data_IF_052811204218
#
_entry.id   IF_052811204218
#
_cell.length_a   1.000
_cell.length_b   1.000
_cell.length_c   1.000
_cell.angle_alpha   90.00
_cell.angle_beta   90.00
_cell.angle_gamma   90.00
#
_symmetry.space_group_name_H-M   'P 1'
#
loop_
_entity.id
_entity.type
_entity.pdbx_description
1 polymer ?
#
# COMPACT_ATOMS: atom_id res chain seq x y z
N UNK A 1 -27.44 -1.10 -30.31
CA UNK A 1 -28.23 0.14 -31.65
C UNK A 1 -27.02 1.17 -32.20
N UNK A 2 -26.70 0.36 -33.04
CA UNK A 2 -25.60 0.92 -33.72
C UNK A 2 -25.54 2.66 -33.93
N UNK A 3 -24.26 3.15 -34.52
CA UNK A 3 -23.75 3.93 -35.25
C UNK A 3 -22.61 4.04 -35.82
N UNK A 4 -21.87 3.44 -37.18
CA UNK A 4 -20.47 3.99 -37.25
C UNK A 4 -21.01 5.38 -38.13
N UNK A 5 -20.39 6.15 -38.56
CA UNK A 5 -19.75 6.78 -39.57
C UNK A 5 -18.52 7.31 -40.39
N UNK A 6 -19.44 6.58 -41.30
CA UNK A 6 -18.19 6.82 -43.13
C UNK A 6 -17.95 8.10 -43.06
N UNK A 7 -16.20 7.78 -43.65
CA UNK A 7 -15.85 9.17 -44.38
C UNK A 7 -15.13 9.09 -45.73
N UNK A 8 -15.47 9.55 -46.85
CA UNK A 8 -15.46 9.31 -48.43
C UNK A 8 -14.54 9.91 -48.93
N UNK A 9 -13.97 9.57 -49.84
CA UNK A 9 -12.78 10.24 -50.60
C UNK A 9 -13.31 11.18 -51.67
N UNK A 10 -11.78 12.13 -51.50
CA UNK A 10 -11.49 13.25 -53.00
C UNK A 10 -10.04 12.89 -53.28
N UNK A 11 -9.71 12.61 -54.30
CA UNK A 11 -8.72 13.07 -55.19
C UNK A 11 -8.48 14.20 -55.93
N UNK A 12 -7.62 14.79 -55.56
CA UNK A 12 -7.00 15.65 -56.68
C UNK A 12 -5.56 15.27 -57.29
N UNK A 13 -5.88 15.52 -58.67
CA UNK A 13 -4.64 15.00 -59.53
C UNK A 13 -3.87 16.55 -60.20
N UNK A 14 -1.92 16.08 -60.07
CA UNK A 14 -1.15 17.08 -61.23
C UNK A 14 0.17 17.46 -60.40
N UNK A 15 0.97 18.33 -61.35
CA UNK A 15 1.46 16.50 -62.09
C UNK A 15 3.39 16.70 -61.99
N UNK A 16 3.34 15.64 -62.76
CA UNK A 16 4.92 15.37 -63.06
C UNK A 16 5.93 16.13 -63.83
N UNK A 17 7.00 16.32 -63.09
CA UNK A 17 8.44 17.21 -63.83
C UNK A 17 9.31 16.10 -63.22
N UNK A 18 9.97 15.09 -64.46
CA UNK A 18 11.38 14.30 -64.44
C UNK A 18 12.82 15.84 -64.94
N UNK A 19 13.68 15.18 -63.40
CA UNK A 19 14.99 15.75 -64.20
C UNK A 19 16.01 14.60 -63.91
N UNK A 20 16.71 14.12 -64.07
CA UNK A 20 18.24 13.49 -63.80
C UNK A 20 18.69 14.59 -63.23
N UNK A 21 19.38 13.53 -62.20
CA UNK A 21 21.33 13.02 -62.56
C UNK A 21 22.06 13.07 -61.11
N UNK A 22 22.65 12.01 -61.08
CA UNK A 22 23.69 11.76 -60.41
C UNK A 22 23.97 11.96 -58.73
N UNK A 23 24.65 11.08 -58.32
CA UNK A 23 25.50 10.90 -57.18
C UNK A 23 25.21 11.13 -55.59
N UNK A 24 25.67 9.78 -54.87
CA UNK A 24 26.78 9.20 -53.67
C UNK A 24 25.80 9.22 -52.23
N UNK A 25 25.77 8.03 -51.90
CA UNK A 25 26.34 8.18 -50.06
C UNK A 25 25.60 8.52 -49.18
N UNK A 26 25.06 7.23 -48.39
CA UNK A 26 24.97 7.12 -46.83
C UNK A 26 23.92 8.15 -46.58
N UNK A 27 22.46 7.19 -46.52
CA UNK A 27 21.78 7.55 -45.32
C UNK A 27 21.63 5.95 -44.63
N UNK A 28 22.35 6.20 -43.21
CA UNK A 28 22.54 5.48 -42.37
C UNK A 28 20.92 5.49 -42.28
N UNK A 29 20.19 3.89 -42.14
CA UNK A 29 19.00 3.76 -41.44
C UNK A 29 19.21 3.92 -39.97
N UNK A 30 18.90 4.70 -39.43
CA UNK A 30 18.86 4.90 -37.68
C UNK A 30 17.78 4.47 -37.15
N UNK A 31 17.43 2.76 -37.52
CA UNK A 31 16.50 2.23 -36.32
C UNK A 31 16.44 2.60 -35.19
N UNK A 32 14.89 3.62 -34.98
CA UNK A 32 14.67 4.33 -33.43
C UNK A 32 14.58 3.07 -32.65
N UNK A 33 15.88 2.65 -31.77
CA UNK A 33 15.28 1.62 -30.75
C UNK A 33 14.43 2.08 -29.92
N UNK A 34 13.16 1.92 -30.49
CA UNK A 34 11.67 1.74 -28.91
C UNK A 34 12.96 1.64 -27.81
N UNK A 35 13.42 2.27 -26.89
CA UNK A 35 13.98 2.12 -25.77
C UNK A 35 12.36 2.03 -24.63
N UNK A 36 12.24 0.02 -24.31
CA UNK A 36 11.70 0.20 -23.48
C UNK A 36 11.45 0.10 -22.09
N UNK A 37 10.52 1.10 -22.01
CA UNK A 37 10.12 2.20 -21.15
C UNK A 37 9.34 1.08 -19.64
N UNK A 38 10.03 0.08 -18.84
CA UNK A 38 9.88 -0.94 -17.82
C UNK A 38 10.51 -0.54 -16.66
N UNK A 39 10.59 -1.08 -15.79
CA UNK A 39 10.68 -1.31 -14.69
C UNK A 39 11.72 -2.84 -14.29
N UNK A 40 12.77 -2.71 -13.54
CA UNK A 40 12.97 -4.13 -13.62
C UNK A 40 12.48 -4.60 -12.57
N UNK A 41 12.90 -6.22 -12.00
CA UNK A 41 12.42 -6.74 -10.92
C UNK A 41 13.14 -6.19 -9.73
N UNK A 42 14.21 -5.65 -9.80
CA UNK A 42 14.75 -4.94 -8.39
C UNK A 42 14.16 -3.70 -8.14
N UNK A 43 13.83 -3.31 -8.84
CA UNK A 43 13.17 -1.79 -9.13
C UNK A 43 11.50 -2.09 -8.58
N UNK A 44 11.07 -3.43 -9.08
CA UNK A 44 9.58 -3.64 -8.82
C UNK A 44 9.54 -4.45 -7.04
N UNK A 45 10.67 -4.80 -7.03
CA UNK A 45 11.05 -5.15 -5.15
C UNK A 45 10.79 -3.77 -4.49
N UNK A 46 11.41 -3.00 -4.96
CA UNK A 46 12.07 -1.27 -3.80
C UNK A 46 10.39 -0.91 -4.00
N UNK A 47 9.82 -0.84 -5.03
CA UNK A 47 8.31 -0.45 -4.91
C UNK A 47 7.45 -0.92 -3.91
N UNK A 48 6.94 -2.21 -4.11
CA UNK A 48 6.54 -3.10 -3.07
C UNK A 48 7.10 -3.03 -1.43
N UNK A 49 8.52 -3.09 -1.33
CA UNK A 49 9.03 -2.47 -0.15
C UNK A 49 8.68 -0.79 0.48
N UNK A 50 8.86 -0.01 -0.60
CA UNK A 50 8.92 1.44 -0.57
C UNK A 50 6.79 1.34 0.29
N UNK A 51 6.20 0.96 -0.42
CA UNK A 51 4.73 1.29 -0.43
C UNK A 51 4.47 0.42 1.49
N UNK A 52 4.77 -1.12 1.30
CA UNK A 52 4.13 -1.74 2.65
C UNK A 52 5.42 -1.65 3.62
N UNK A 53 6.52 -0.94 4.06
CA UNK A 53 7.39 -0.39 4.53
C UNK A 53 6.79 0.44 5.33
N UNK A 54 6.56 1.01 6.54
CA UNK A 54 6.44 2.24 7.12
C UNK A 54 5.58 2.02 8.04
N UNK A 55 3.60 2.55 8.09
CA UNK A 55 3.39 2.49 8.87
C UNK A 55 3.50 0.87 10.23
N UNK A 56 3.32 -0.27 8.96
CA UNK A 56 3.42 -1.63 9.87
C UNK A 56 4.61 -1.41 11.17
N UNK A 57 5.54 -0.76 10.45
CA UNK A 57 6.94 -0.86 11.57
C UNK A 57 6.78 -0.35 12.92
N UNK A 58 6.25 1.14 12.55
CA UNK A 58 5.59 1.66 13.89
C UNK A 58 4.47 0.58 14.79
N UNK A 59 3.69 0.57 13.81
CA UNK A 59 2.77 -0.36 14.90
C UNK A 59 2.99 -1.76 15.35
N UNK A 60 3.29 -2.15 14.58
CA UNK A 60 3.29 -4.13 14.42
C UNK A 60 3.76 -4.06 16.06
N UNK A 61 4.70 -3.23 16.39
CA UNK A 61 5.17 -4.20 17.93
C UNK A 61 4.68 -3.66 19.02
N UNK A 62 3.62 -3.20 19.18
CA UNK A 62 2.64 -3.02 20.12
C UNK A 62 1.24 -3.95 19.35
N UNK A 63 0.89 -4.20 18.39
CA UNK A 63 0.12 -5.32 18.24
C UNK A 63 0.64 -6.45 18.62
N UNK A 64 1.93 -7.14 18.71
CA UNK A 64 2.33 -8.27 19.08
C UNK A 64 2.28 -8.31 20.35
N UNK A 65 3.01 -7.24 20.85
CA UNK A 65 2.26 -7.28 22.68
C UNK A 65 1.23 -8.03 22.90
N UNK A 66 0.18 -6.88 22.11
CA UNK A 66 -1.11 -7.39 22.95
C UNK A 66 -1.71 -8.65 22.75
N UNK A 67 -1.17 -9.09 21.08
CA UNK A 67 -1.26 -10.25 21.04
C UNK A 67 -0.55 -11.61 21.64
N UNK A 68 0.18 -11.57 22.35
CA UNK A 68 1.06 -12.05 23.07
C UNK A 68 2.10 -12.83 22.42
N UNK A 69 2.70 -13.73 22.77
CA UNK A 69 3.84 -14.63 21.98
C UNK A 69 3.53 -15.42 20.92
N UNK A 70 1.93 -15.53 20.96
CA UNK A 70 1.61 -15.81 19.83
C UNK A 70 1.69 -14.93 18.30
N UNK A 71 1.49 -13.60 18.94
CA UNK A 71 1.68 -12.34 17.82
C UNK A 71 3.35 -12.20 16.75
N UNK A 72 3.97 -13.27 17.45
CA UNK A 72 5.74 -13.28 16.65
C UNK A 72 5.15 -14.56 16.01
N UNK A 73 4.26 -15.76 15.91
CA UNK A 73 4.00 -16.72 14.91
C UNK A 73 3.52 -16.00 14.04
N UNK A 74 1.78 -15.35 14.37
CA UNK A 74 1.11 -14.19 13.59
C UNK A 74 1.52 -13.90 12.33
N UNK A 75 2.52 -12.94 13.11
CA UNK A 75 3.52 -12.13 11.95
C UNK A 75 4.10 -12.71 10.66
N UNK A 76 5.02 -13.69 11.24
CA UNK A 76 5.85 -14.68 10.17
C UNK A 76 4.37 -15.43 8.98
N UNK A 77 3.30 -16.37 9.48
CA UNK A 77 2.63 -16.71 9.51
C UNK A 77 1.91 -16.06 8.37
N UNK A 78 1.01 -14.45 8.58
CA UNK A 78 0.69 -13.74 7.32
C UNK A 78 1.39 -13.02 6.53
N UNK A 79 2.82 -13.01 7.02
CA UNK A 79 3.41 -12.53 5.92
C UNK A 79 3.97 -13.31 5.03
N UNK A 80 4.24 -14.83 5.04
CA UNK A 80 4.15 -16.04 4.21
C UNK A 80 2.82 -15.99 3.49
N UNK A 81 1.77 -15.86 4.02
CA UNK A 81 0.49 -15.70 3.39
C UNK A 81 0.22 -14.41 2.43
N UNK A 82 0.83 -13.13 3.18
CA UNK A 82 0.38 -12.74 1.86
C UNK A 82 1.25 -12.52 0.71
N UNK A 83 2.44 -13.25 0.86
CA UNK A 83 3.49 -13.17 -0.29
C UNK A 83 3.10 -14.40 -0.96
N UNK A 84 2.06 -15.78 -0.59
CA UNK A 84 1.36 -16.48 -1.37
C UNK A 84 0.48 -15.92 -2.02
N UNK A 85 -0.22 -15.19 -1.54
CA UNK A 85 -1.68 -14.32 -2.09
C UNK A 85 -0.90 -13.34 -3.16
N UNK A 86 -0.19 -12.41 -2.50
CA UNK A 86 0.91 -11.68 -3.48
C UNK A 86 0.92 -12.21 -5.13
N UNK A 87 1.79 -13.44 -4.77
CA UNK A 87 2.21 -15.03 -6.06
C UNK A 87 1.21 -15.14 -6.87
N UNK A 88 -0.28 -15.33 -6.05
CA UNK A 88 -1.12 -16.06 -6.94
C UNK A 88 -1.91 -14.34 -7.67
N UNK A 89 -2.15 -13.33 -7.17
CA UNK A 89 -2.55 -12.77 -8.06
C UNK A 89 -1.70 -11.88 -8.97
N UNK A 90 -0.14 -12.36 -9.05
CA UNK A 90 0.77 -12.08 -10.30
C UNK A 90 0.48 -13.32 -10.74
N UNK A 91 -0.15 -14.37 -10.92
CA UNK A 91 -0.06 -15.84 -11.68
C UNK A 91 -1.57 -15.01 -12.52
N UNK A 92 -2.03 -14.68 -11.72
CA UNK A 92 -3.83 -13.85 -12.48
C UNK A 92 -3.65 -13.17 -13.36
N UNK A 93 -2.51 -12.16 -13.39
CA UNK A 93 -2.13 -11.29 -14.35
C UNK A 93 -1.87 -11.64 -15.54
N UNK A 94 -0.91 -12.79 -15.25
CA UNK A 94 0.04 -13.21 -16.59
C UNK A 94 -1.10 -14.24 -17.66
N UNK A 95 -2.26 -15.15 -16.95
CA UNK A 95 -3.54 -15.47 -17.13
C UNK A 95 -4.36 -15.03 -18.16
N UNK A 96 -4.47 -13.10 -17.70
CA UNK A 96 -5.21 -12.51 -18.51
C UNK A 96 -4.54 -11.90 -19.51
N UNK A 97 -2.90 -11.42 -19.58
CA UNK A 97 -2.09 -11.18 -20.38
C UNK A 97 -2.46 -12.05 -21.74
N UNK A 98 -1.96 -13.66 -21.02
CA UNK A 98 -2.07 -14.83 -22.02
C UNK A 98 -3.38 -14.79 -22.60
N UNK A 99 -4.34 -14.66 -22.59
CA UNK A 99 -5.74 -14.77 -22.69
C UNK A 99 -6.29 -14.09 -23.96
N UNK A 100 -6.02 -12.52 -23.15
CA UNK A 100 -6.65 -11.76 -23.60
C UNK A 100 -5.48 -10.64 -24.25
N UNK A 101 -5.36 -10.38 -25.74
CA UNK A 101 -4.36 -9.51 -26.39
C UNK A 101 -4.25 -8.52 -26.18
N UNK A 102 -5.41 -7.39 -25.89
CA UNK A 102 -5.99 -6.42 -25.83
C UNK A 102 -4.59 -6.02 -24.37
N UNK A 103 -4.94 -6.82 -23.31
CA UNK A 103 -3.95 -6.47 -22.50
C UNK A 103 -2.23 -6.64 -21.97
N UNK A 104 -1.98 -7.05 -23.06
CA UNK A 104 -0.17 -7.64 -23.24
C UNK A 104 0.55 -5.75 -22.77
N UNK A 105 -0.40 -4.65 -23.18
CA UNK A 105 -0.19 -3.45 -22.78
C UNK A 105 -0.30 -2.78 -21.67
N UNK A 106 0.02 -1.59 -21.41
CA UNK A 106 -0.12 -1.06 -20.11
C UNK A 106 -1.66 -0.94 -19.73
N UNK A 107 -2.31 -1.40 -18.91
CA UNK A 107 -3.68 -1.99 -18.61
C UNK A 107 -4.02 -0.57 -17.41
N UNK A 108 -5.13 -0.01 -17.65
CA UNK A 108 -5.19 0.85 -16.34
C UNK A 108 -5.89 0.16 -15.01
N UNK A 109 -5.47 -0.06 -14.22
CA UNK A 109 -6.25 -0.63 -12.75
C UNK A 109 -6.64 -2.49 -13.18
N UNK A 110 -5.41 -3.04 -13.39
CA UNK A 110 -5.12 -4.03 -13.17
C UNK A 110 -5.51 -5.10 -12.67
N UNK A 111 -6.18 -4.89 -11.26
CA UNK A 111 -6.67 -5.59 -10.22
C UNK A 111 -7.58 -5.80 -10.20
N UNK A 112 -8.66 -4.53 -10.60
CA UNK A 112 -10.36 -4.69 -10.79
C UNK A 112 -10.66 -5.36 -12.24
N UNK A 113 -9.63 -5.52 -13.17
CA UNK A 113 -9.32 -6.14 -14.42
C UNK A 113 -9.52 -7.61 -14.34
N UNK A 114 -8.48 -8.15 -13.71
CA UNK A 114 -8.40 -9.40 -12.84
C UNK A 114 -9.55 -9.68 -12.29
N UNK A 115 -10.61 -9.11 -11.47
CA UNK A 115 -11.48 -9.63 -11.15
C UNK A 115 -12.96 -9.30 -12.04
N UNK A 116 -12.85 -8.65 -12.98
CA UNK A 116 -13.98 -8.91 -13.84
C UNK A 116 -13.47 -10.09 -14.60
N UNK A 117 -12.90 -10.41 -15.07
CA UNK A 117 -12.64 -11.41 -16.12
C UNK A 117 -12.90 -12.60 -14.98
N UNK A 118 -12.16 -13.20 -13.99
CA UNK A 118 -12.55 -13.95 -13.01
C UNK A 118 -14.21 -13.92 -12.57
N UNK A 119 -15.22 -13.10 -12.53
CA UNK A 119 -16.29 -12.91 -11.67
C UNK A 119 -16.79 -12.05 -12.52
N UNK A 120 -16.64 -10.96 -13.60
CA UNK A 120 -17.68 -10.50 -13.62
C UNK A 120 -17.75 -9.28 -12.97
N UNK A 121 -18.75 -7.95 -13.66
CA UNK A 121 -18.16 -6.59 -13.28
C UNK A 121 -18.63 -6.43 -11.69
N UNK A 122 -19.36 -7.42 -11.08
CA UNK A 122 -19.88 -7.13 -9.50
C UNK A 122 -18.74 -7.00 -8.49
N UNK A 123 -17.60 -8.58 -9.39
CA UNK A 123 -16.00 -7.96 -8.35
C UNK A 123 -15.16 -7.14 -9.01
N UNK A 124 -14.94 -6.59 -10.22
CA UNK A 124 -14.54 -5.11 -10.31
C UNK A 124 -14.91 -4.52 -9.38
N UNK A 125 -16.40 -3.96 -9.39
CA UNK A 125 -16.33 -2.96 -8.55
C UNK A 125 -16.02 -3.11 -6.99
N UNK A 126 -16.09 -4.39 -6.74
CA UNK A 126 -16.40 -4.49 -5.25
C UNK A 126 -14.32 -4.41 -5.09
N UNK A 127 -13.05 -5.17 -6.06
CA UNK A 127 -11.86 -4.34 -6.00
C UNK A 127 -11.46 -2.88 -5.95
N UNK A 128 -12.38 -2.17 -7.15
CA UNK A 128 -11.81 -0.89 -6.98
C UNK A 128 -12.60 -0.19 -5.63
N UNK A 129 -13.50 -0.45 -4.87
CA UNK A 129 -14.52 0.41 -3.96
C UNK A 129 -13.35 -0.10 -2.61
N UNK A 130 -12.96 -1.41 -2.58
CA UNK A 130 -11.83 -1.81 -1.72
C UNK A 130 -10.63 -1.19 -1.52
N UNK A 131 -9.76 -1.01 -2.84
CA UNK A 131 -8.73 -0.49 -3.02
C UNK A 131 -8.72 1.29 -2.46
N UNK A 132 -9.87 1.97 -2.92
CA UNK A 132 -10.33 3.38 -2.59
C UNK A 132 -10.17 3.51 -1.28
N UNK A 133 -11.03 2.53 -0.29
CA UNK A 133 -11.09 2.66 1.05
C UNK A 133 -9.71 2.42 1.74
N UNK A 134 -9.21 1.79 0.94
CA UNK A 134 -7.85 0.79 1.78
C UNK A 134 -6.76 1.96 1.34
N UNK A 135 -6.81 2.58 0.29
CA UNK A 135 -5.48 3.94 0.08
C UNK A 135 -6.00 5.09 0.64
N UNK A 136 -7.18 5.12 0.88
CA UNK A 136 -7.78 6.32 1.66
C UNK A 136 -7.67 6.65 3.60
N UNK A 137 -7.68 5.17 3.53
CA UNK A 137 -7.54 5.14 4.90
C UNK A 137 -6.23 5.15 5.63
N UNK A 138 -5.09 4.40 4.56
CA UNK A 138 -3.78 4.56 4.91
C UNK A 138 -3.05 5.92 5.16
N UNK A 139 -3.84 6.35 4.27
CA UNK A 139 -4.02 8.01 4.21
C UNK A 139 -4.07 8.85 5.41
N UNK A 140 -5.07 8.48 5.72
CA UNK A 140 -5.45 9.09 7.26
C UNK A 140 -4.68 8.23 7.90
N UNK A 141 -4.34 7.22 8.41
CA UNK A 141 -3.01 6.75 9.33
C UNK A 141 -1.75 7.62 9.06
N UNK A 142 -1.54 7.59 7.75
CA UNK A 142 -0.34 8.47 7.25
C UNK A 142 -0.10 9.83 7.99
N UNK A 143 -1.10 10.37 8.14
CA UNK A 143 -1.42 11.76 8.01
C UNK A 143 -1.22 11.78 10.18
N UNK A 144 -1.93 10.88 10.49
CA UNK A 144 -1.95 10.74 12.46
C UNK A 144 -0.70 10.02 12.70
N UNK A 145 0.25 9.30 11.91
CA UNK A 145 1.54 8.77 12.51
C UNK A 145 2.77 10.21 11.83
N UNK A 146 2.49 10.98 11.04
CA UNK A 146 3.28 11.85 10.92
C UNK A 146 3.24 13.31 11.67
N UNK A 147 2.16 12.98 12.13
CA UNK A 147 1.85 14.66 12.89
C UNK A 147 2.47 13.74 14.69
N UNK A 148 1.98 13.14 15.38
CA UNK A 148 2.57 12.66 16.23
C UNK A 148 3.85 12.56 15.80
N UNK A 149 5.07 12.17 14.82
CA UNK A 149 6.79 12.48 14.58
C UNK A 149 6.68 13.48 14.34
N UNK A 150 6.41 14.36 14.35
CA UNK A 150 6.46 16.02 14.29
C UNK A 150 6.35 16.87 15.38
N UNK A 151 5.05 16.17 16.17
CA UNK A 151 5.09 16.76 17.57
C UNK A 151 6.21 16.29 18.48
N UNK A 152 6.51 14.82 18.51
CA UNK A 152 8.12 14.10 19.22
C UNK A 152 9.22 15.32 18.88
N UNK A 153 9.46 15.85 17.56
CA UNK A 153 10.31 16.52 17.04
C UNK A 153 10.47 17.71 17.75
N UNK A 154 9.41 18.42 17.45
CA UNK A 154 9.15 19.83 17.75
C UNK A 154 8.97 20.06 19.49
N UNK A 155 8.53 18.84 20.23
CA UNK A 155 8.42 19.35 21.63
C UNK A 155 9.28 20.29 22.16
N UNK A 156 10.71 20.03 22.09
CA UNK A 156 11.99 20.61 22.76
C UNK A 156 11.21 22.13 22.31
N UNK A 157 11.19 22.65 20.86
CA UNK A 157 10.63 24.18 20.30
C UNK A 157 9.57 24.42 20.81
N UNK A 158 8.85 23.99 20.61
CA UNK A 158 6.87 24.13 21.04
C UNK A 158 5.94 23.50 21.88
N UNK A 159 6.35 23.39 23.14
CA UNK A 159 5.60 22.32 24.20
C UNK A 159 4.29 22.37 24.25
N UNK A 160 3.91 23.63 24.36
CA UNK A 160 2.70 23.86 24.04
C UNK A 160 1.54 23.62 23.12
N UNK A 161 2.11 22.98 22.24
CA UNK A 161 1.13 22.45 21.17
C UNK A 161 0.72 21.07 21.34
N UNK A 162 -0.63 21.26 21.41
CA UNK A 162 -1.58 19.38 20.90
C UNK A 162 -1.11 18.45 20.36
N UNK A 163 -1.35 17.05 19.97
CA UNK A 163 -1.44 16.58 19.25
C UNK A 163 -2.36 16.96 17.90
N UNK A 164 -3.47 17.71 18.65
CA UNK A 164 -4.93 17.98 17.06
C UNK A 164 -4.49 18.96 16.37
N UNK A 165 -3.44 20.13 17.22
CA UNK A 165 -3.04 21.07 16.61
C UNK A 165 -1.65 20.60 15.90
N UNK A 166 -1.28 19.65 15.72
CA UNK A 166 0.05 19.63 14.63
C UNK A 166 -0.35 18.10 13.90
N UNK A 167 -1.64 17.69 13.91
CA UNK A 167 -2.23 17.42 13.18
C UNK A 167 -3.19 18.04 11.98
N UNK A 168 -3.73 19.46 12.00
CA UNK A 168 -3.90 20.51 11.32
C UNK A 168 -3.09 20.71 10.59
N UNK A 169 -1.76 21.78 11.53
CA UNK A 169 -0.36 21.77 10.51
C UNK A 169 -0.20 21.36 9.99
N UNK A 170 0.51 19.58 9.83
CA UNK A 170 0.86 19.06 9.02
C UNK A 170 -0.15 18.54 7.50
N UNK A 171 -1.24 18.64 7.90
CA UNK A 171 -2.37 18.35 7.16
C UNK A 171 -2.29 19.72 6.10
N UNK A 172 -2.33 20.42 6.86
CA UNK A 172 -2.43 21.82 5.67
C UNK A 172 -0.76 22.07 4.57
N UNK A 173 0.13 21.40 5.60
CA UNK A 173 1.49 21.79 5.24
C UNK A 173 1.75 20.53 4.17
N UNK A 174 1.26 19.49 3.80
CA UNK A 174 1.32 18.46 2.90
C UNK A 174 0.25 18.43 1.62
N UNK A 175 -0.86 19.70 1.92
CA UNK A 175 -1.68 19.77 1.16
C UNK A 175 -1.28 20.93 -0.64
N UNK A 176 -0.43 21.53 -0.51
CA UNK A 176 0.12 21.94 -1.87
C UNK A 176 0.78 21.01 -2.27
N UNK A 177 2.20 20.14 -1.68
CA UNK A 177 2.37 19.26 -3.03
C UNK A 177 1.64 17.82 -3.26
N UNK A 178 0.49 17.77 -2.76
CA UNK A 178 -0.80 17.35 -3.46
C UNK A 178 -1.13 17.67 -4.56
N UNK A 179 -1.15 19.12 -4.86
CA UNK A 179 -2.06 19.83 -6.13
C UNK A 179 -0.94 18.94 -7.07
N UNK A 180 0.31 19.13 -7.19
CA UNK A 180 1.25 19.18 -7.95
C UNK A 180 0.64 17.85 -9.00
N UNK A 181 1.23 17.99 -10.41
CA UNK A 181 1.33 16.57 -11.10
C UNK A 181 1.88 15.45 -10.33
N UNK A 182 1.48 14.64 -11.24
CA UNK A 182 2.17 13.25 -10.34
C UNK A 182 3.73 13.22 -10.76
N UNK A 183 4.65 12.65 -9.63
CA UNK A 183 6.18 12.82 -10.42
C UNK A 183 6.33 12.39 -11.76
N UNK A 184 6.77 12.80 -12.65
CA UNK A 184 7.17 12.15 -13.89
C UNK A 184 8.03 10.87 -13.71
N UNK A 185 9.13 11.03 -12.35
CA UNK A 185 9.92 10.13 -12.20
C UNK A 185 9.25 9.06 -10.17
N UNK A 186 8.27 8.61 -10.72
CA UNK A 186 8.05 8.27 -9.51
C UNK A 186 8.77 7.24 -8.84
N UNK A 187 9.54 6.81 -9.73
CA UNK A 187 10.83 5.54 -9.21
C UNK A 187 11.80 6.31 -8.12
N UNK A 188 12.04 7.77 -7.99
CA UNK A 188 12.83 8.06 -6.74
C UNK A 188 12.18 8.08 -5.79
N UNK A 189 10.77 9.15 -6.17
CA UNK A 189 9.87 8.92 -4.57
C UNK A 189 10.12 7.74 -3.51
N UNK A 190 9.65 6.68 -4.83
CA UNK A 190 9.89 4.60 -4.37
C UNK A 190 11.05 4.52 -3.62
N UNK A 191 12.38 4.61 -4.71
CA UNK A 191 13.27 4.60 -3.82
C UNK A 191 13.83 5.46 -2.35
N UNK A 192 13.13 6.98 -2.29
CA UNK A 192 13.53 7.52 -1.23
C UNK A 192 12.71 7.19 0.09
N UNK A 193 11.35 6.52 0.08
CA UNK A 193 10.70 5.83 0.66
C UNK A 193 11.10 4.92 1.34
N UNK A 194 12.16 3.85 0.88
CA UNK A 194 12.71 3.01 0.78
C UNK A 194 14.28 2.99 1.92
N UNK A 195 14.68 4.40 1.53
CA UNK A 195 16.09 4.22 2.05
C UNK A 195 15.40 4.99 3.33
N UNK A 196 14.61 5.82 3.31
CA UNK A 196 14.11 6.76 4.49
C UNK A 196 13.60 5.52 5.94
N UNK A 197 12.94 4.61 5.34
CA UNK A 197 12.47 3.46 6.08
C UNK A 197 13.70 2.96 6.50
N UNK A 198 14.33 2.20 6.02
CA UNK A 198 15.51 1.16 6.13
C UNK A 198 15.96 1.91 7.15
N UNK A 199 16.95 3.08 6.75
CA UNK A 199 17.49 4.16 7.63
C UNK A 199 16.75 4.41 8.90
N UNK A 200 15.81 4.83 8.96
CA UNK A 200 15.00 4.65 10.19
C UNK A 200 14.42 3.52 11.36
N UNK A 201 14.61 2.55 10.61
CA UNK A 201 14.22 0.95 10.85
C UNK A 201 15.79 0.82 11.81
N UNK A 202 16.89 1.08 11.08
CA UNK A 202 18.47 0.91 11.69
C UNK A 202 18.43 1.59 12.71
N UNK A 203 18.13 2.64 13.01
CA UNK A 203 18.14 3.79 14.52
C UNK A 203 17.50 3.47 15.61
N UNK A 204 15.93 3.05 15.09
CA UNK A 204 14.70 2.49 15.91
C UNK A 204 15.43 0.65 16.87
N UNK A 205 16.06 0.32 16.09
CA UNK A 205 16.83 -0.98 16.15
C UNK A 205 17.91 -1.06 17.37
N UNK A 206 18.84 0.05 16.85
CA UNK A 206 19.94 0.56 17.39
C UNK A 206 19.71 1.64 19.30
N UNK A 207 18.94 2.04 18.92
CA UNK A 207 17.83 2.76 20.14
C UNK A 207 17.36 1.69 21.23
N UNK A 208 16.79 0.72 20.88
CA UNK A 208 16.00 -0.58 21.51
C UNK A 208 16.86 -1.06 22.08
N UNK A 209 18.07 -1.60 21.18
CA UNK A 209 19.18 -2.61 21.60
C UNK A 209 20.05 -1.63 22.99
N UNK A 210 19.89 -0.35 23.12
CA UNK A 210 20.86 0.51 23.73
C UNK A 210 19.85 0.26 25.63
N UNK A 211 18.36 0.62 25.11
CA UNK A 211 17.44 0.40 26.21
C UNK A 211 17.59 -0.53 26.43
N UNK A 212 17.59 -2.14 26.17
CA UNK A 212 17.45 -3.46 26.69
C UNK A 212 18.87 -3.77 26.88
N UNK A 213 19.98 -3.25 26.84
CA UNK A 213 21.12 -3.25 27.87
C UNK A 213 20.85 -2.80 29.20
N UNK A 214 20.51 -1.62 29.09
CA UNK A 214 20.08 -0.88 30.41
C UNK A 214 18.79 -0.95 31.37
N UNK A 215 17.72 -1.58 30.45
CA UNK A 215 16.61 -2.06 31.28
C UNK A 215 16.44 -3.77 31.32
N UNK A 216 16.87 -4.42 32.25
CA UNK A 216 17.08 -5.48 32.70
C UNK A 216 15.97 -6.38 33.47
N UNK A 217 14.89 -5.63 34.24
CA UNK A 217 13.75 -6.02 34.80
C UNK A 217 12.36 -6.29 33.95
N UNK A 218 12.10 -7.34 34.24
CA UNK A 218 11.22 -7.86 33.65
C UNK A 218 9.88 -7.28 33.46
N UNK A 219 9.85 -7.52 32.43
CA UNK A 219 8.54 -6.92 31.54
C UNK A 219 7.07 -6.83 31.76
N UNK A 220 6.06 -6.14 32.12
CA UNK A 220 4.77 -6.64 32.03
C UNK A 220 4.27 -7.48 31.10
N UNK A 221 3.60 -8.10 30.83
CA UNK A 221 2.43 -8.69 29.89
C UNK A 221 1.01 -9.44 30.76
N UNK A 222 0.34 -8.67 30.63
CA UNK A 222 -1.31 -8.74 31.09
C UNK A 222 -2.20 -9.76 29.51
N UNK A 223 -2.72 -10.45 30.44
CA UNK A 223 -3.74 -11.39 29.62
C UNK A 223 -4.87 -10.14 28.96
N UNK A 224 -4.83 -10.23 27.03
CA UNK A 224 -5.47 -9.17 26.86
C UNK A 224 -6.84 -10.13 26.36
N UNK A 225 -7.71 -9.16 26.10
CA UNK A 225 -9.51 -9.57 25.95
C UNK A 225 -9.27 -10.21 24.47
N UNK A 226 -10.01 -10.87 24.02
CA UNK A 226 -10.49 -10.83 22.70
C UNK A 226 -10.59 -10.28 21.69
N UNK A 227 -11.55 -8.92 22.15
CA UNK A 227 -11.57 -7.64 21.45
C UNK A 227 -10.15 -7.19 21.06
N UNK A 228 -9.29 -7.36 21.91
CA UNK A 228 -8.03 -6.54 22.05
C UNK A 228 -7.36 -7.37 20.70
N UNK A 229 -6.91 -8.95 21.28
CA UNK A 229 -6.23 -9.27 20.65
C UNK A 229 -6.84 -9.20 18.63
N UNK A 230 -8.15 -9.47 18.45
CA UNK A 230 -8.17 -9.18 16.97
C UNK A 230 -8.26 -8.00 16.88
N UNK A 231 -8.04 -6.71 17.33
CA UNK A 231 -7.75 -5.23 17.28
C UNK A 231 -6.23 -5.42 16.57
N UNK A 232 -5.62 -6.18 17.56
CA UNK A 232 -3.89 -6.49 17.21
C UNK A 232 -3.93 -7.28 15.41
N UNK A 233 -4.86 -8.04 15.62
CA UNK A 233 -4.63 -9.07 14.49
C UNK A 233 -4.94 -8.02 13.36
N UNK A 234 -5.42 -7.59 13.24
CA UNK A 234 -6.30 -5.84 12.16
C UNK A 234 -5.24 -5.12 11.69
N UNK A 235 -4.27 -4.99 12.71
CA UNK A 235 -3.21 -4.49 12.58
C UNK A 235 -2.03 -4.93 11.78
N UNK A 236 -1.51 -6.71 12.18
CA UNK A 236 -1.11 -6.67 11.53
C UNK A 236 -1.56 -7.55 9.87
N UNK A 237 -2.63 -7.63 9.97
CA UNK A 237 -2.93 -7.85 8.31
C UNK A 237 -2.62 -6.44 7.69
N UNK A 238 -2.73 -5.03 8.05
CA UNK A 238 -2.89 -3.82 7.47
C UNK A 238 -1.37 -4.19 6.96
N UNK A 239 -0.43 -4.33 8.26
CA UNK A 239 0.85 -4.33 7.79
C UNK A 239 1.30 -5.54 6.64
N UNK A 240 0.90 -6.26 6.56
CA UNK A 240 1.34 -6.79 5.17
C UNK A 240 0.00 -6.72 3.93
N UNK A 241 -0.15 -5.60 4.21
CA UNK A 241 -1.09 -4.85 3.19
C UNK A 241 -0.45 -4.47 1.70
N UNK A 242 -0.46 -3.84 1.11
CA UNK A 242 0.11 -3.34 -0.50
C UNK A 242 -0.62 -4.51 -2.23
N UNK A 243 -1.18 -5.83 -1.92
CA UNK A 243 -1.41 -6.77 -2.79
C UNK A 243 -2.07 -5.53 -3.78
N UNK A 244 -2.85 -4.66 -3.11
CA UNK A 244 -3.35 -3.57 -4.56
C UNK A 244 -3.57 -2.79 -5.61
N UNK A 245 -1.20 -2.60 -5.24
CA UNK A 245 -0.67 -2.24 -6.50
C UNK A 245 0.37 -3.05 -6.95
N UNK A 246 0.18 -4.21 -6.54
CA UNK A 246 0.92 -5.17 -6.77
C UNK A 246 0.80 -5.73 -9.07
N UNK A 247 -0.71 -5.69 -9.06
CA UNK A 247 -0.46 -5.76 -10.73
C UNK A 247 0.12 -4.75 -11.31
N UNK A 248 -0.35 -3.23 -10.83
CA UNK A 248 -0.06 -2.08 -11.10
C UNK A 248 1.70 -1.92 -11.71
N UNK A 249 1.90 -2.48 -10.54
CA UNK A 249 3.81 -3.05 -10.45
C UNK A 249 4.57 -4.31 -11.51
N UNK A 250 3.67 -4.43 -11.74
CA UNK A 250 3.83 -6.04 -12.27
C UNK A 250 3.68 -5.12 -14.00
N UNK A 251 2.72 -4.64 -14.06
CA UNK A 251 2.06 -4.06 -15.51
C UNK A 251 2.98 -3.24 -16.17
N UNK A 252 3.84 -2.38 -15.41
CA UNK A 252 5.31 -2.04 -15.67
C UNK A 252 6.17 -2.63 -15.62
N UNK A 253 6.32 -3.61 -15.44
CA UNK A 253 7.58 -4.35 -15.87
C UNK A 253 8.17 -4.22 -17.08
N UNK A 254 9.71 -4.61 -17.13
CA UNK A 254 9.85 -4.76 -18.23
C UNK A 254 10.12 -6.73 -18.96
N UNK A 255 9.78 -7.52 -17.74
CA UNK A 255 9.43 -8.74 -17.59
C UNK A 255 8.45 -9.20 -17.11
N UNK A 256 7.74 -9.04 -16.72
CA UNK A 256 6.06 -9.34 -16.00
C UNK A 256 6.08 -10.68 -15.27
N UNK A 257 6.97 -11.90 -15.86
CA UNK A 257 6.76 -13.20 -15.45
C UNK A 257 8.01 -13.39 -14.23
N UNK A 258 8.95 -11.94 -14.22
CA UNK A 258 9.54 -12.31 -12.83
C UNK A 258 9.34 -11.33 -11.52
N UNK A 259 7.67 -11.02 -11.88
CA UNK A 259 7.44 -10.39 -10.68
C UNK A 259 6.99 -11.10 -9.03
N UNK A 260 7.11 -12.63 -9.44
CA UNK A 260 7.00 -13.29 -8.37
C UNK A 260 8.69 -13.28 -7.42
N UNK A 261 9.62 -13.04 -8.57
CA UNK A 261 11.16 -12.79 -7.54
C UNK A 261 11.30 -11.70 -6.74
N UNK A 262 10.10 -10.68 -7.21
CA UNK A 262 10.37 -8.80 -6.74
C UNK A 262 9.34 -9.33 -5.37
N UNK A 263 8.14 -9.94 -5.30
CA UNK A 263 7.60 -10.66 -4.33
C UNK A 263 7.64 -10.65 -3.29
N UNK A 264 8.64 -12.23 -3.47
CA UNK A 264 9.21 -12.80 -2.61
C UNK A 264 10.57 -12.07 -1.92
N UNK A 265 11.45 -11.33 -2.70
CA UNK A 265 12.69 -10.34 -2.30
C UNK A 265 12.01 -9.23 -1.22
N UNK A 266 10.77 -8.75 -1.68
CA UNK A 266 10.08 -7.53 -1.09
C UNK A 266 9.65 -7.96 0.31
N UNK A 267 9.09 -9.38 0.39
CA UNK A 267 8.35 -10.41 1.57
C UNK A 267 9.31 -10.44 2.63
N UNK A 268 10.69 -10.71 2.04
CA UNK A 268 11.95 -11.21 2.96
C UNK A 268 12.65 -9.63 3.62
N UNK A 269 12.58 -8.79 2.79
CA UNK A 269 13.24 -7.23 3.46
C UNK A 269 11.84 -6.93 4.53
N UNK A 270 11.05 -7.12 3.95
CA UNK A 270 9.73 -6.81 4.96
C UNK A 270 9.94 -7.28 6.23
N UNK A 271 9.79 -8.56 6.40
CA UNK A 271 10.01 -9.47 7.37
C UNK A 271 11.43 -9.08 8.08
N UNK A 272 12.67 -8.96 7.76
CA UNK A 272 13.77 -8.13 8.56
C UNK A 272 13.66 -7.00 8.78
N UNK A 273 12.69 -6.16 8.14
CA UNK A 273 12.59 -4.87 8.89
C UNK A 273 11.56 -5.15 10.14
N UNK A 274 10.42 -5.32 10.15
CA UNK A 274 9.58 -5.90 11.32
C UNK A 274 9.94 -6.56 12.31
N UNK A 275 10.35 -7.95 11.92
CA UNK A 275 10.48 -9.11 12.97
C UNK A 275 11.63 -8.64 14.58
N UNK A 276 12.72 -8.12 13.89
CA UNK A 276 13.48 -7.63 15.16
C UNK A 276 13.07 -6.59 16.16
N UNK A 277 12.24 -5.45 15.15
CA UNK A 277 11.85 -4.36 15.99
C UNK A 277 10.69 -4.90 17.19
N UNK A 278 9.80 -5.92 16.61
CA UNK A 278 8.26 -7.07 17.01
C UNK A 278 8.75 -7.04 18.14
N UNK A 279 9.87 -8.44 18.35
CA UNK A 279 10.43 -8.89 18.99
C UNK A 279 11.53 -8.35 20.03
N UNK A 280 12.12 -6.87 20.05
CA UNK A 280 12.53 -6.39 20.93
C UNK A 280 11.18 -5.56 21.69
N UNK A 281 10.54 -5.14 21.07
CA UNK A 281 9.18 -4.19 22.04
C UNK A 281 8.57 -5.44 23.09
N UNK A 282 8.60 -6.88 22.10
CA UNK A 282 7.96 -7.81 22.94
C UNK A 282 8.81 -8.52 24.53
N UNK A 283 10.04 -8.20 24.07
CA UNK A 283 11.07 -8.29 25.37
C UNK A 283 11.72 -7.29 26.46
N UNK A 284 11.77 -6.14 25.70
CA UNK A 284 12.40 -4.90 26.35
C UNK A 284 11.85 -3.93 26.92
N UNK A 285 10.22 -4.02 26.26
CA UNK A 285 9.28 -3.06 26.63
C UNK A 285 7.93 -3.68 27.23
N UNK A 286 7.42 -4.87 26.39
CA UNK A 286 6.13 -5.21 27.27
C UNK A 286 4.73 -4.38 26.95
N UNK A 287 3.99 -4.89 27.94
CA UNK A 287 3.08 -3.59 28.09
C UNK A 287 2.59 -1.75 28.00
N UNK A 288 4.36 -1.60 28.16
CA UNK A 288 4.40 -0.52 28.20
C UNK A 288 4.69 0.22 26.80
N UNK A 289 5.11 -0.39 25.70
CA UNK A 289 4.93 -0.14 24.43
C UNK A 289 3.88 0.77 23.85
N UNK A 290 4.23 1.73 23.73
CA UNK A 290 3.05 2.99 22.99
C UNK A 290 3.04 2.06 21.58
N UNK A 291 1.37 2.88 20.98
CA UNK A 291 1.36 2.31 19.73
C UNK A 291 1.53 2.69 18.72
N UNK A 292 2.71 3.85 19.15
CA UNK A 292 3.66 3.83 18.12
C UNK A 292 5.24 3.91 18.94
N UNK A 293 5.73 2.68 18.66
CA UNK A 293 6.77 2.04 18.62
C UNK A 293 8.33 3.25 19.65
N UNK A 294 8.50 4.18 18.26
CA UNK A 294 9.16 5.08 18.52
C UNK A 294 8.85 5.89 19.96
N UNK A 295 7.69 6.22 19.91
CA UNK A 295 7.41 7.02 21.15
C UNK A 295 7.04 6.09 22.63
N UNK A 296 7.85 5.03 22.45
CA UNK A 296 8.87 4.16 23.95
C UNK A 296 9.79 3.96 23.84
N UNK A 297 10.33 4.60 22.95
CA UNK A 297 12.04 4.25 22.84
C UNK A 297 12.22 5.70 23.44
N UNK A 298 14.01 5.25 24.55
CA UNK A 298 14.53 6.32 25.31
C UNK A 298 14.57 7.11 24.50
N UNK A 299 14.62 8.95 24.91
CA UNK A 299 15.38 10.07 24.07
C UNK A 299 17.05 9.74 23.86
N UNK A 300 17.46 9.85 22.90
CA UNK A 300 18.58 10.23 22.16
C UNK A 300 18.63 10.71 20.38
N UNK A 301 19.78 10.63 20.14
CA UNK A 301 20.77 10.83 18.66
C UNK A 301 19.80 10.11 17.97
N UNK A 302 19.93 8.67 18.03
CA UNK A 302 19.35 7.59 17.58
C UNK A 302 17.52 7.85 16.76
N UNK A 303 16.94 8.25 18.31
CA UNK A 303 15.70 8.35 17.93
C UNK A 303 15.10 9.70 17.02
N UNK A 304 16.04 10.87 17.53
CA UNK A 304 16.00 11.98 16.67
C UNK A 304 16.35 11.82 14.89
N UNK A 305 17.02 10.89 14.83
CA UNK A 305 17.49 10.51 13.48
C UNK A 305 16.83 9.68 12.66
N UNK A 306 15.87 8.52 13.52
CA UNK A 306 15.05 7.90 13.31
C UNK A 306 13.48 8.50 12.85
N UNK A 307 13.35 9.57 13.74
CA UNK A 307 11.79 9.82 13.84
C UNK A 307 12.39 11.04 12.30
N UNK A 308 13.58 11.71 11.74
CA UNK A 308 13.75 12.75 10.71
C UNK A 308 13.59 11.74 9.39
N UNK A 309 14.02 10.89 9.82
CA UNK A 309 14.16 9.56 8.55
C UNK A 309 12.35 9.46 8.44
N UNK A 310 11.42 8.49 9.59
CA UNK A 310 10.24 8.28 9.29
C UNK A 310 9.33 9.75 8.81
N UNK A 311 9.81 10.70 9.52
CA UNK A 311 8.78 12.04 8.87
C UNK A 311 9.04 11.91 7.36
N UNK A 312 10.35 11.61 6.30
CA UNK A 312 10.54 11.93 5.73
C UNK A 312 9.78 11.14 4.47
N UNK A 313 9.67 9.54 5.08
CA UNK A 313 9.16 8.58 4.66
C UNK A 313 7.60 8.55 4.79
N UNK A 314 7.30 8.97 5.69
CA UNK A 314 5.58 9.30 5.66
C UNK A 314 5.02 9.99 4.78
N UNK A 315 5.75 11.52 4.53
CA UNK A 315 5.77 12.57 3.27
C UNK A 315 5.95 11.68 1.71
N UNK A 316 6.80 11.29 2.00
CA UNK A 316 6.88 10.13 0.53
C UNK A 316 5.64 9.41 0.28
N UNK A 317 5.24 8.29 1.39
CA UNK A 317 4.29 7.35 1.18
C UNK A 317 3.17 8.04 0.95
N UNK A 318 2.40 8.96 2.14
CA UNK A 318 1.24 10.04 1.79
C UNK A 318 1.45 10.28 -0.02
N UNK A 319 1.94 10.99 -0.47
CA UNK A 319 1.86 11.71 -1.84
C UNK A 319 1.88 10.38 -2.86
N UNK A 320 2.46 9.24 -2.31
CA UNK A 320 2.29 8.35 -3.27
C UNK A 320 1.05 7.49 -3.09
N UNK A 321 0.23 6.97 -1.63
CA UNK A 321 -0.66 6.49 -1.42
C UNK A 321 -1.83 7.29 -1.78
N UNK A 322 -2.28 8.43 -1.70
CA UNK A 322 -3.63 9.29 -2.13
C UNK A 322 -3.79 9.61 -3.14
N UNK A 323 -2.36 9.31 -4.03
CA UNK A 323 -2.62 9.93 -5.71
C UNK A 323 -3.65 9.18 -5.98
N UNK A 324 -3.51 7.93 -6.07
CA UNK A 324 -4.46 6.86 -7.35
C UNK A 324 -6.18 7.47 -6.40
N UNK A 325 -6.35 7.97 -5.22
CA UNK A 325 -7.32 8.00 -4.80
C UNK A 325 -7.82 9.48 -5.30
N UNK A 326 -7.34 10.54 -5.26
CA UNK A 326 -7.34 11.31 -5.72
C UNK A 326 -7.59 11.11 -7.48
N UNK A 327 -6.78 10.81 -8.13
CA UNK A 327 -7.05 10.32 -9.64
C UNK A 327 -8.54 9.82 -10.08
N UNK A 328 -8.64 9.00 -8.95
CA UNK A 328 -9.97 8.09 -9.49
C UNK A 328 -11.48 9.47 -9.57
N UNK A 329 -11.26 10.08 -8.00
CA UNK A 329 -12.38 10.99 -8.19
C UNK A 329 -12.36 11.83 -8.79
N UNK A 330 -10.68 12.48 -9.27
CA UNK A 330 -10.82 13.30 -10.58
C UNK A 330 -11.47 12.34 -12.03
N UNK A 331 -11.09 11.78 -11.90
CA UNK A 331 -12.02 10.85 -13.58
C UNK A 331 -13.47 11.20 -13.17
N UNK A 332 -14.17 10.53 -11.89
CA UNK A 332 -15.16 11.07 -11.65
C UNK A 332 -15.83 12.14 -11.97
N UNK A 333 -15.10 13.60 -11.47
CA UNK A 333 -15.62 14.41 -12.11
C UNK A 333 -15.05 15.41 -13.51
N UNK A 334 -14.56 14.04 -14.22
CA UNK A 334 -14.12 14.60 -15.57
C UNK A 334 -12.65 15.96 -15.44
N UNK A 335 -12.11 15.64 -14.59
CA UNK A 335 -11.03 16.69 -14.49
C UNK A 335 -9.80 16.75 -14.75
N UNK A 336 -9.00 17.39 -15.71
CA UNK A 336 -7.84 17.42 -16.18
C UNK A 336 -6.59 17.22 -15.59
N UNK A 337 -6.15 16.16 -15.83
CA UNK A 337 -4.77 15.77 -14.96
C UNK A 337 -3.28 16.84 -15.44
N UNK A 338 -3.54 17.99 -15.41
CA UNK A 338 -3.05 19.08 -15.30
C UNK A 338 -3.13 20.10 -14.07
N UNK A 339 -2.28 20.80 -13.65
CA UNK A 339 -2.23 21.57 -12.23
C UNK A 339 -2.99 22.70 -13.11
N UNK A 340 -4.25 22.51 -11.71
CA UNK A 340 -5.70 23.12 -12.14
C UNK A 340 -6.35 23.19 -11.08
N UNK A 341 -6.94 24.57 -11.04
CA UNK A 341 -8.33 24.92 -9.81
C UNK A 341 -8.93 23.79 -9.50
N UNK A 342 -9.46 23.10 -10.32
CA UNK A 342 -10.29 22.38 -9.93
C UNK A 342 -9.92 21.01 -9.45
N UNK A 343 -8.80 20.49 -9.71
CA UNK A 343 -7.83 19.57 -9.33
C UNK A 343 -7.39 20.29 -8.21
N UNK A 344 -6.87 21.42 -7.53
CA UNK A 344 -6.45 21.33 -6.42
C UNK A 344 -7.76 21.65 -5.25
N UNK A 345 -8.80 21.77 -6.00
CA UNK A 345 -10.14 22.05 -5.04
C UNK A 345 -10.73 20.24 -4.58
N UNK A 346 -10.37 19.34 -5.56
CA UNK A 346 -10.56 18.30 -5.29
C UNK A 346 -9.96 17.49 -4.38
N UNK A 347 -8.58 17.42 -3.98
CA UNK A 347 -7.34 17.08 -4.01
C UNK A 347 -7.85 17.98 -2.24
N UNK A 348 -7.65 18.91 -1.80
CA UNK A 348 -8.20 19.55 -1.08
C UNK A 348 -8.78 18.96 -0.05
N UNK A 349 -10.19 18.93 -0.89
CA UNK A 349 -11.05 18.54 -0.30
C UNK A 349 -10.97 16.73 0.29
N UNK A 350 -10.02 15.98 -0.27
CA UNK A 350 -9.57 14.87 -0.31
C UNK A 350 -8.89 14.79 1.49
N UNK A 351 -8.19 15.65 1.18
CA UNK A 351 -7.56 15.94 2.34
C UNK A 351 -8.05 16.46 3.96
N UNK A 352 -9.38 17.17 3.38
CA UNK A 352 -10.01 17.93 4.75
C UNK A 352 -11.07 16.34 4.70
N UNK A 353 -11.65 15.67 4.26
CA UNK A 353 -12.26 14.82 4.75
C UNK A 353 -11.32 13.61 5.61
N UNK A 354 -10.26 13.22 4.99
CA UNK A 354 -9.07 12.90 5.64
C UNK A 354 -8.84 13.57 7.50
N UNK A 355 -8.85 14.52 7.65
CA UNK A 355 -8.70 15.64 9.07
C UNK A 355 -9.89 15.05 9.40
N UNK A 356 -10.98 15.59 8.76
CA UNK A 356 -12.46 15.52 9.76
C UNK A 356 -12.80 13.63 9.90
N UNK A 357 -11.87 12.67 9.59
CA UNK A 357 -12.16 11.48 10.05
C UNK A 357 -10.96 11.30 11.32
N UNK A 358 -9.75 11.65 10.84
CA UNK A 358 -8.49 11.43 11.93
C UNK A 358 -8.76 12.48 12.86
N UNK A 359 -9.44 13.47 13.08
CA UNK A 359 -9.95 14.61 13.83
C UNK A 359 -10.95 14.01 15.37
N UNK A 360 -11.74 13.00 14.33
CA UNK A 360 -13.20 11.80 15.13
C UNK A 360 -12.79 10.60 15.77
N UNK A 361 -11.74 10.03 15.33
CA UNK A 361 -10.72 8.91 15.64
C UNK A 361 -9.32 9.65 15.84
N UNK A 362 -9.13 9.84 16.71
CA UNK A 362 -7.79 10.39 16.85
C UNK A 362 -6.55 8.95 17.26
N UNK A 363 -6.77 7.70 16.87
CA UNK A 363 -6.17 6.44 17.20
C UNK A 363 -5.80 5.73 15.63
N UNK A 364 -4.65 6.15 15.33
CA UNK A 364 -4.19 5.26 14.30
C UNK A 364 -4.34 3.59 14.32
N UNK A 365 -4.20 3.09 15.56
CA UNK A 365 -4.22 2.14 15.64
C UNK A 365 -5.53 1.34 15.47
N UNK A 366 -6.37 1.97 16.01
CA UNK A 366 -7.87 1.31 15.78
C UNK A 366 -8.10 1.44 13.97
N UNK A 367 -8.19 2.44 13.56
CA UNK A 367 -7.87 2.69 11.81
C UNK A 367 -7.32 1.63 10.99
N UNK A 368 -6.27 1.50 11.36
CA UNK A 368 -5.42 0.17 10.77
C UNK A 368 -5.83 -0.70 11.48
N UNK A 369 -6.32 -1.51 12.38
CA UNK A 369 -7.37 -2.20 12.64
C UNK A 369 -8.53 -2.78 11.90
N UNK A 370 -8.93 -1.33 11.71
CA UNK A 370 -10.75 -1.08 10.86
C UNK A 370 -10.34 -1.31 9.25
N UNK A 371 -9.13 -0.80 8.75
CA UNK A 371 -8.97 -1.04 7.46
C UNK A 371 -8.05 -2.35 6.87
N UNK A 372 -7.42 -2.73 7.91
CA UNK A 372 -6.56 -3.87 7.80
C UNK A 372 -7.32 -5.22 8.15
N UNK A 373 -8.53 -5.58 8.82
CA UNK A 373 -9.35 -6.72 9.31
C UNK A 373 -9.99 -6.40 7.87
N UNK A 374 -10.73 -5.21 7.21
CA UNK A 374 -11.68 -5.20 5.94
C UNK A 374 -11.26 -5.90 4.90
N UNK A 375 -10.40 -4.20 4.48
CA UNK A 375 -10.59 -3.98 2.82
C UNK A 375 -8.59 -4.38 2.21
N UNK A 376 -8.11 -4.77 3.31
CA UNK A 376 -6.85 -5.24 3.15
C UNK A 376 -6.91 -6.52 3.48
N UNK A 377 -7.28 -7.41 4.08
CA UNK A 377 -7.77 -8.73 4.59
C UNK A 377 -8.19 -9.14 2.68
N UNK A 378 -9.49 -8.43 2.20
CA UNK A 378 -9.82 -9.17 0.86
C UNK A 378 -9.35 -8.75 -0.20
N UNK A 379 -8.36 -7.76 -0.12
CA UNK A 379 -7.61 -7.62 -1.06
C UNK A 379 -6.39 -8.45 -1.19
N UNK A 380 -5.55 -8.90 -0.17
CA UNK A 380 -4.34 -9.66 0.04
C UNK A 380 -4.37 -10.79 0.62
N UNK A 381 -5.57 -10.85 1.34
CA UNK A 381 -5.53 -12.65 1.74
C UNK A 381 -6.91 -13.35 1.05
N UNK A 382 -7.49 -13.13 0.93
CA UNK A 382 -9.25 -13.41 0.31
C UNK A 382 -9.15 -13.36 -1.51
N UNK A 383 -8.92 -12.29 -1.72
CA UNK A 383 -9.57 -12.01 -3.19
C UNK A 383 -8.37 -12.91 -4.32
N UNK A 384 -7.44 -12.72 -3.85
CA UNK A 384 -6.05 -13.48 -4.53
C UNK A 384 -6.21 -14.54 -5.26
N UNK A 385 -6.36 -15.64 -4.09
CA UNK A 385 -7.20 -17.17 -3.94
C UNK A 385 -8.17 -17.47 -4.69
N UNK A 386 -9.09 -16.54 -4.55
CA UNK A 386 -10.51 -16.74 -5.12
C UNK A 386 -10.82 -16.54 -6.38
N UNK A 387 -10.01 -15.58 -6.86
CA UNK A 387 -9.73 -15.02 -8.65
C UNK A 387 -8.93 -16.08 -9.52
N UNK A 388 -7.46 -16.74 -8.79
CA UNK A 388 -6.53 -17.63 -9.23
C UNK A 388 -6.99 -18.71 -9.58
N UNK A 389 -8.29 -19.34 -8.28
CA UNK A 389 -8.86 -20.75 -8.72
C UNK A 389 -10.08 -20.59 -9.75
N UNK A 390 -10.83 -19.39 -9.47
CA UNK A 390 -11.96 -19.17 -10.86
C UNK A 390 -11.30 -18.96 -12.11
N UNK A 391 -10.01 -18.27 -12.69
CA UNK A 391 -10.05 -18.28 -13.66
C UNK A 391 -8.96 -19.09 -13.84
N UNK A 392 -8.68 -20.58 -13.15
CA UNK A 392 -7.90 -21.72 -13.85
C UNK A 392 -9.32 -22.70 -14.19
N UNK A 393 -10.15 -22.39 -13.14
CA UNK A 393 -11.11 -23.04 -13.53
C UNK A 393 -11.85 -22.83 -15.14
N UNK A 394 -11.78 -21.77 -15.67
CA UNK A 394 -12.06 -21.38 -17.22
C UNK A 394 -11.58 -22.10 -17.88
N UNK A 395 -12.50 -22.49 -19.01
CA UNK A 395 -12.23 -23.56 -20.41
C UNK A 395 -12.18 -22.85 -21.28
N UNK A 396 -11.54 -23.31 -22.69
CA UNK A 396 -12.14 -22.31 -23.46
C UNK A 396 -10.81 -23.57 -24.40
N UNK A 397 -11.26 -23.86 -25.63
CA UNK A 397 -10.16 -24.67 -26.53
C UNK A 397 -9.05 -24.07 -27.01
N UNK A 398 -9.37 -22.53 -26.84
CA UNK A 398 -7.87 -22.04 -27.47
C UNK A 398 -6.89 -21.59 -26.04
N UNK A 399 -7.31 -21.85 -24.88
CA UNK A 399 -6.34 -21.77 -23.89
C UNK A 399 -5.65 -22.59 -23.62
N UNK A 400 -4.62 -22.40 -22.54
CA UNK A 400 -3.93 -23.42 -21.64
C UNK A 400 -4.58 -24.04 -20.54
N UNK A 401 -4.76 -25.43 -20.51
CA UNK A 401 -5.10 -25.68 -19.55
C UNK A 401 -5.04 -25.62 -18.46
N UNK A 402 -5.18 -25.81 -17.27
CA UNK A 402 -4.22 -25.54 -15.69
C UNK A 402 -5.01 -25.95 -14.70
N UNK A 403 -4.60 -27.51 -14.09
CA UNK A 403 -4.86 -27.77 -13.31
C UNK A 403 -4.92 -27.77 -12.09
N UNK A 404 -5.54 -27.62 -11.08
CA UNK A 404 -4.69 -27.48 -9.54
C UNK A 404 -4.85 -28.35 -8.44
N UNK A 405 -3.79 -28.96 -8.44
CA UNK A 405 -3.87 -30.06 -7.77
C UNK A 405 -4.79 -29.94 -6.28
N UNK A 406 -5.11 -30.97 -6.19
CA UNK A 406 -6.94 -30.84 -4.80
C UNK A 406 -6.35 -30.28 -3.46
N UNK A 407 -4.96 -30.42 -2.71
CA UNK A 407 -4.24 -30.14 -1.75
C UNK A 407 -3.86 -28.65 -1.89
N UNK A 408 -3.76 -28.00 -3.16
CA UNK A 408 -3.49 -26.48 -2.94
C UNK A 408 -5.00 -25.78 -3.31
N UNK A 409 -5.68 -26.91 -3.83
CA UNK A 409 -7.08 -25.94 -3.49
C UNK A 409 -7.89 -25.65 -2.47
N UNK A 410 -7.52 -27.18 -1.76
CA UNK A 410 -8.00 -26.98 -0.01
C UNK A 410 -7.14 -25.87 1.13
N UNK A 411 -5.66 -25.49 0.72
CA UNK A 411 -5.08 -24.77 1.05
C UNK A 411 -5.75 -23.26 0.92
N UNK A 412 -5.70 -22.95 -0.71
CA UNK A 412 -6.58 -21.91 -0.78
C UNK A 412 -7.91 -21.20 0.17
N UNK A 413 -8.58 -21.91 0.19
CA UNK A 413 -9.99 -22.25 0.39
C UNK A 413 -9.55 -21.87 2.24
N UNK A 414 -8.53 -22.50 2.58
CA UNK A 414 -8.84 -23.01 4.13
C UNK A 414 -7.50 -21.07 4.07
N UNK A 415 -7.19 -20.60 3.51
CA UNK A 415 -6.79 -19.26 3.52
C UNK A 415 -7.54 -18.07 3.39
N UNK A 416 -8.39 -18.34 2.32
CA UNK A 416 -10.00 -18.08 2.52
C UNK A 416 -10.85 -17.57 3.79
N UNK A 417 -11.16 -18.71 4.50
CA UNK A 417 -11.86 -18.87 5.51
C UNK A 417 -11.24 -17.98 6.71
N UNK A 418 -9.90 -18.80 6.86
CA UNK A 418 -9.08 -17.91 7.83
C UNK A 418 -9.34 -16.51 7.84
N UNK A 419 -8.97 -15.78 6.61
CA UNK A 419 -9.09 -14.05 6.19
C UNK A 419 -10.36 -13.95 6.60
N UNK A 420 -12.03 -14.42 6.00
CA UNK A 420 -12.67 -14.05 6.10
C UNK A 420 -13.66 -13.71 7.56
N UNK A 421 -12.74 -15.05 8.32
CA UNK A 421 -13.25 -14.96 10.01
C UNK A 421 -12.30 -14.08 10.62
N UNK A 422 -11.09 -13.80 10.34
CA UNK A 422 -10.33 -13.18 11.33
C UNK A 422 -10.36 -11.95 10.57
N UNK A 423 -11.12 -10.98 9.39
CA UNK A 423 -10.69 -10.11 9.15
C UNK A 423 -12.46 -9.47 9.56
N UNK A 424 -13.68 -10.45 9.23
CA UNK A 424 -14.48 -10.49 10.04
C UNK A 424 -14.52 -9.68 11.68
N UNK A 425 -13.85 -10.69 12.26
CA UNK A 425 -13.36 -10.38 13.78
C UNK A 425 -12.89 -9.36 14.17
N UNK A 426 -11.61 -8.96 13.69
CA UNK A 426 -10.99 -7.67 13.16
C UNK A 426 -11.72 -6.47 13.27
N UNK A 427 -12.33 -6.22 12.10
CA UNK A 427 -13.29 -4.94 12.03
C UNK A 427 -14.44 -5.14 13.08
N UNK A 428 -15.16 -5.95 13.22
CA UNK A 428 -15.76 -6.06 14.24
C UNK A 428 -15.81 -5.38 15.85
N UNK A 429 -14.24 -5.83 15.63
CA UNK A 429 -13.77 -5.36 17.29
C UNK A 429 -13.07 -4.11 16.98
N UNK A 430 -12.57 -3.34 15.74
CA UNK A 430 -12.36 -2.25 15.58
C UNK A 430 -13.94 -1.33 15.21
N UNK A 431 -14.83 -1.70 14.97
CA UNK A 431 -15.53 -0.76 14.86
C UNK A 431 -16.55 -0.65 16.46
N UNK A 432 -16.48 -2.07 16.94
CA UNK A 432 -17.09 -1.61 18.57
C UNK A 432 -15.50 -0.70 19.35
N UNK A 433 -14.46 -0.98 18.95
CA UNK A 433 -13.36 0.03 19.67
C UNK A 433 -13.45 1.43 19.17
N UNK A 434 -14.22 1.54 18.38
CA UNK A 434 -14.14 3.37 18.02
C UNK A 434 -15.49 3.62 18.41
N UNK A 435 -16.20 2.85 18.29
CA UNK A 435 -18.11 3.89 18.59
C UNK A 435 -18.56 3.26 19.91
N UNK A 436 -18.01 1.98 20.83
CA UNK A 436 -18.12 2.23 22.39
C UNK A 436 -17.82 3.09 23.26
N UNK A 437 -18.90 3.93 24.19
CA UNK A 437 -18.98 5.18 25.28
C UNK A 437 -16.79 4.99 25.92
N UNK A 438 -17.24 3.52 26.09
CA UNK A 438 -15.63 3.25 27.52
C UNK A 438 -14.44 3.55 26.58
N UNK A 439 -14.24 3.18 25.16
CA UNK A 439 -13.10 2.39 25.00
C UNK A 439 -13.09 4.27 23.47
N UNK A 440 -13.70 5.19 23.31
CA UNK A 440 -13.69 6.13 22.41
C UNK A 440 -12.76 6.89 23.26
N UNK A 441 -11.89 7.27 21.67
CA UNK A 441 -11.21 8.33 21.49
C UNK A 441 -11.20 9.37 21.45
N UNK A 442 -11.27 10.39 22.52
CA UNK A 442 -11.74 11.62 22.16
C UNK A 442 -11.14 12.53 21.51
N UNK A 443 -12.66 12.86 20.65
CA UNK A 443 -12.12 14.05 19.65
C UNK A 443 -11.73 15.39 19.98
N UNK A 444 -10.56 15.49 18.90
CA UNK A 444 -9.80 16.75 18.70
C UNK A 444 -11.09 17.78 19.54
N UNK A 445 -11.67 17.86 19.07
CA UNK A 445 -13.25 18.67 19.04
C UNK A 445 -13.97 18.75 20.18
N UNK A 446 -13.31 17.94 21.27
CA UNK A 446 -13.96 17.54 22.81
C UNK A 446 -13.19 18.50 23.54
N UNK A 447 -13.89 19.43 23.77
CA UNK A 447 -13.22 20.65 25.04
C UNK A 447 -13.59 20.14 26.61
#
# INVERSE_FOLDING_TARGET
MSVIKSYDSTAERLPDTESNDTGDNSAKSSSSQVVNHGISALTAAIFIVGEMAGSGVLALPRAVVDAGWIGLIIIIVLCLTACYGGTRLGVCWEIIEERYPEYRGITRNPYPTIANKAVGRWGSVLVSASIQITLFGAGIVYLLLASQIVQDLMKPLVPKLTFCTWFIIFAIIITPPMWLGSPKDFWIVGVGAVVTTTLSCGFIFIQMMLDGIHQTDPVPHKSKSFLEFFLSFGIILFSFGGASTFPTIQNDMLNRTRFKRSVFGAFCVILLLYLPISIGAFFIYGDNTNANIVLSLSRGPYVLLANIFMACHLILAFLIVVNPVCQEVENIFNTPHEFGFKRCLIRTCMVIMMVIIGVSIPSFAKLLSLVGGSTVTLLTFVLPNYFYMKLCDQECDSWTKRDIPCYMRVYMWELIFIGILGGAASTYSAFQSIFDSDSMSKPCYSF
#
